data_IF_650717086568
#
_entry.id   IF_650717086568
#
_cell.length_a   1.000
_cell.length_b   1.000
_cell.length_c   1.000
_cell.angle_alpha   90.00
_cell.angle_beta   90.00
_cell.angle_gamma   90.00
#
_symmetry.space_group_name_H-M   'P 1'
#
loop_
_entity.id
_entity.type
_entity.pdbx_description
1 polymer ?
#
# COMPACT_ATOMS: atom_id res chain seq x y z
N UNK A 1 -11.26 5.22 10.02
CA UNK A 1 -10.90 5.71 8.50
C UNK A 1 -9.33 5.01 8.01
N UNK A 2 -8.88 5.17 6.64
CA UNK A 2 -7.24 4.87 6.74
C UNK A 2 -6.47 5.52 7.12
N UNK A 3 -6.72 7.04 6.85
CA UNK A 3 -5.49 7.74 7.06
C UNK A 3 -5.40 8.32 8.77
N UNK A 4 -6.59 7.73 9.53
CA UNK A 4 -7.11 7.64 10.92
C UNK A 4 -5.55 6.38 11.66
N UNK A 5 -5.99 5.37 10.52
CA UNK A 5 -5.10 4.18 11.25
C UNK A 5 -3.84 4.46 10.85
N UNK A 6 -3.52 5.17 9.60
CA UNK A 6 -2.17 5.03 9.45
C UNK A 6 -1.48 6.33 10.47
N UNK A 7 -2.42 7.31 10.72
CA UNK A 7 -1.78 8.35 11.89
C UNK A 7 -1.25 7.59 13.01
N UNK A 8 -2.16 6.95 13.74
CA UNK A 8 -2.06 5.95 14.69
C UNK A 8 -1.19 5.12 14.87
N UNK A 9 -0.80 4.29 13.93
CA UNK A 9 0.26 3.20 13.56
C UNK A 9 0.51 2.88 12.26
N UNK A 10 1.51 3.86 12.16
CA UNK A 10 2.21 4.04 10.44
C UNK A 10 2.80 2.83 10.35
N UNK A 11 3.20 1.90 11.10
CA UNK A 11 3.47 0.40 10.99
C UNK A 11 2.57 -0.74 10.64
N UNK A 12 1.53 -0.37 10.23
CA UNK A 12 0.40 -1.46 9.95
C UNK A 12 0.53 -1.68 8.04
N UNK A 13 0.77 -3.30 8.24
CA UNK A 13 1.08 -3.00 6.84
C UNK A 13 -0.34 -3.11 5.72
N UNK A 14 -1.14 -3.71 6.25
CA UNK A 14 -2.34 -3.73 5.75
C UNK A 14 -3.08 -2.39 5.45
N UNK A 15 -2.58 -1.59 6.11
CA UNK A 15 -3.01 0.11 5.99
C UNK A 15 -2.00 0.49 5.01
N UNK A 16 -1.32 0.19 4.94
CA UNK A 16 -0.50 0.92 3.35
C UNK A 16 -0.78 -0.12 2.09
N UNK A 17 -1.60 -1.44 2.56
CA UNK A 17 -2.17 -2.03 1.23
C UNK A 17 -3.26 -1.67 0.88
N UNK A 18 -4.29 -1.61 1.96
CA UNK A 18 -5.20 -0.37 1.55
C UNK A 18 -5.84 0.38 0.64
N UNK A 19 -4.29 1.58 1.15
CA UNK A 19 -4.01 2.93 0.91
C UNK A 19 -3.55 2.69 -0.29
N UNK A 20 -2.72 1.71 -0.77
CA UNK A 20 -2.22 1.22 -2.33
C UNK A 20 -3.38 0.91 -3.46
N UNK A 21 -4.42 0.28 -2.77
CA UNK A 21 -5.22 -0.02 -3.37
C UNK A 21 -6.24 1.14 -4.15
N UNK A 22 -6.62 2.08 -3.07
CA UNK A 22 -7.43 2.67 -3.26
C UNK A 22 -6.75 4.01 -4.32
N UNK A 23 -5.21 4.51 -4.13
CA UNK A 23 -4.50 5.09 -5.14
C UNK A 23 -4.52 4.53 -6.61
N UNK A 24 -4.70 2.96 -6.47
CA UNK A 24 -4.84 2.43 -7.78
C UNK A 24 -6.17 2.85 -8.69
N UNK A 25 -7.50 2.86 -8.00
CA UNK A 25 -8.33 3.15 -8.29
C UNK A 25 -8.22 4.79 -8.94
N UNK A 26 -7.68 5.56 -8.36
CA UNK A 26 -7.36 7.01 -8.60
C UNK A 26 -6.64 6.98 -10.23
N UNK A 27 -6.07 5.97 -10.59
CA UNK A 27 -4.86 6.32 -11.45
C UNK A 27 -3.53 6.79 -11.14
N UNK A 28 -3.31 6.36 -9.79
CA UNK A 28 -2.11 6.97 -8.80
C UNK A 28 -1.20 5.77 -8.92
N UNK A 29 -0.77 5.12 -9.68
CA UNK A 29 0.08 4.03 -10.07
C UNK A 29 1.15 3.95 -9.01
N UNK A 30 1.82 5.42 -9.54
CA UNK A 30 3.52 5.78 -8.39
C UNK A 30 3.02 6.06 -7.24
N UNK A 31 2.04 6.02 -6.83
CA UNK A 31 1.14 6.28 -4.82
C UNK A 31 1.51 4.54 -4.29
N UNK A 32 0.50 4.06 -5.67
CA UNK A 32 0.27 2.74 -5.04
C UNK A 32 1.38 1.77 -4.95
N UNK A 33 2.37 2.29 -5.69
CA UNK A 33 3.71 1.24 -5.62
C UNK A 33 4.32 1.25 -4.61
N UNK A 34 4.38 2.80 -4.02
CA UNK A 34 5.24 2.91 -3.14
C UNK A 34 5.01 2.66 -1.85
N UNK A 35 3.28 2.78 -1.74
CA UNK A 35 2.30 2.22 -0.37
C UNK A 35 2.36 0.61 -0.07
N UNK A 36 2.10 0.00 -1.74
CA UNK A 36 2.64 -1.28 -1.64
C UNK A 36 4.00 -1.97 -1.59
N UNK A 37 5.21 -1.32 -1.88
CA UNK A 37 6.24 -1.74 -1.38
C UNK A 37 6.50 -1.52 0.11
N UNK A 38 6.06 -0.30 1.00
CA UNK A 38 6.29 -0.61 1.85
C UNK A 38 5.69 -1.51 2.52
N UNK A 39 4.18 -1.79 2.24
CA UNK A 39 3.58 -3.24 2.86
C UNK A 39 4.09 -4.24 2.94
N UNK A 40 4.85 -4.10 1.75
CA UNK A 40 5.63 -5.43 1.65
C UNK A 40 7.01 -5.68 2.77
N UNK A 41 7.37 -4.60 2.86
CA UNK A 41 8.43 -4.56 3.55
C UNK A 41 8.13 -4.87 5.29
N UNK A 42 7.25 -4.16 5.46
CA UNK A 42 6.23 -4.52 6.66
C UNK A 42 6.29 -6.11 7.22
N UNK A 43 6.30 -6.48 6.39
CA UNK A 43 5.90 -7.74 6.33
C UNK A 43 4.88 -8.83 5.59
N UNK A 44 4.02 -8.01 4.58
CA UNK A 44 2.95 -7.98 3.95
C UNK A 44 3.18 -8.99 2.79
N UNK A 45 3.22 -10.02 2.93
CA UNK A 45 3.84 -10.34 1.77
C UNK A 45 2.56 -10.91 0.55
N UNK A 46 1.53 -10.63 0.54
CA UNK A 46 0.62 -10.54 -0.56
C UNK A 46 0.87 -8.78 -1.36
N UNK A 47 1.47 -8.47 -0.77
CA UNK A 47 1.47 -7.16 -1.25
C UNK A 47 2.67 -7.45 -2.46
N UNK A 48 3.68 -8.18 -2.07
CA UNK A 48 4.87 -8.15 -3.48
C UNK A 48 4.01 -8.65 -4.61
N UNK A 49 2.92 -9.25 -4.58
CA UNK A 49 2.20 -9.95 -5.60
C UNK A 49 1.84 -8.53 -6.78
N UNK A 50 1.64 -7.80 -5.91
CA UNK A 50 0.37 -6.61 -6.40
C UNK A 50 2.21 -5.75 -7.14
N UNK A 51 3.31 -5.73 -6.54
CA UNK A 51 4.07 -4.77 -6.87
C UNK A 51 4.23 -4.73 -8.34
N UNK A 52 4.12 -5.95 -8.96
CA UNK A 52 4.55 -6.17 -10.50
C UNK A 52 3.54 -5.35 -10.81
N UNK A 53 2.59 -5.52 -10.62
CA UNK A 53 1.36 -5.00 -11.19
C UNK A 53 0.90 -3.30 -11.52
N UNK A 54 1.24 -3.01 -10.15
CA UNK A 54 1.48 -1.23 -9.75
C UNK A 54 2.64 -0.64 -10.37
N UNK A 55 3.92 -1.13 -10.06
CA UNK A 55 5.23 -0.53 -10.32
C UNK A 55 5.60 -0.75 -11.90
N UNK A 56 4.84 -0.99 -12.86
CA UNK A 56 5.29 -1.10 -14.07
C UNK A 56 5.87 0.01 -14.74
#
# INVERSE_FOLDING_TARGET
SFNHAIDLDNKLPEAYFNRANAFSQLNRNDKACEDMRTAGKLGYDAAFEYIGDFCK
#
